data_IF_671342183931
#
_entry.id   IF_671342183931
#
_cell.length_a   1.000
_cell.length_b   1.000
_cell.length_c   1.000
_cell.angle_alpha   90.00
_cell.angle_beta   90.00
_cell.angle_gamma   90.00
#
_symmetry.space_group_name_H-M   'P 1'
#
loop_
_entity.id
_entity.type
_entity.pdbx_description
1 polymer ?
#
# COMPACT_ATOMS: atom_id res chain seq x y z
N UNK A 1 3.31 -0.32 -30.99
CA UNK A 1 2.32 -1.50 -30.86
C UNK A 1 0.98 -1.42 -30.01
N UNK A 2 -0.60 -2.28 -30.73
CA UNK A 2 -1.36 -1.16 -30.44
C UNK A 2 -1.82 -1.56 -28.71
N UNK A 3 -2.57 -0.91 -28.24
CA UNK A 3 -3.04 -1.44 -26.69
C UNK A 3 -3.22 -2.95 -26.61
N UNK A 4 -4.31 -3.11 -27.33
CA UNK A 4 -5.30 -4.76 -28.07
C UNK A 4 -3.94 -6.11 -27.61
N UNK A 5 -2.56 -5.39 -27.93
CA UNK A 5 -1.50 -6.76 -27.73
C UNK A 5 -0.88 -6.80 -26.07
N UNK A 6 -0.60 -5.31 -25.92
CA UNK A 6 -0.01 -5.05 -24.63
C UNK A 6 -1.35 -6.42 -23.10
N UNK A 7 -2.74 -6.02 -23.59
CA UNK A 7 -3.60 -7.24 -22.63
C UNK A 7 -3.12 -8.00 -22.83
N UNK A 8 -2.99 -8.35 -24.02
CA UNK A 8 -2.88 -10.03 -24.83
C UNK A 8 -1.44 -10.76 -24.07
N UNK A 9 -0.28 -9.40 -23.86
CA UNK A 9 0.97 -10.22 -23.35
C UNK A 9 0.54 -10.52 -21.75
N UNK A 10 0.08 -9.59 -20.95
CA UNK A 10 -0.39 -8.77 -19.51
C UNK A 10 -1.12 -10.36 -19.62
N UNK A 11 -2.15 -11.06 -20.27
CA UNK A 11 -3.17 -11.70 -19.61
C UNK A 11 -2.15 -13.16 -20.30
N UNK A 12 -1.69 -13.61 -21.17
CA UNK A 12 -0.43 -14.60 -21.30
C UNK A 12 0.73 -14.86 -19.94
N UNK A 13 0.98 -13.60 -19.28
CA UNK A 13 1.76 -13.47 -18.18
C UNK A 13 1.24 -14.17 -16.82
N UNK A 14 0.12 -13.50 -16.65
CA UNK A 14 -0.82 -13.96 -15.85
C UNK A 14 -1.30 -15.58 -15.92
N UNK A 15 -1.19 -16.47 -17.62
CA UNK A 15 -1.65 -17.68 -17.67
C UNK A 15 -0.76 -18.19 -17.22
N UNK A 16 0.60 -17.77 -17.42
CA UNK A 16 2.07 -18.85 -17.34
C UNK A 16 2.56 -19.52 -16.20
N UNK A 17 1.85 -18.29 -14.90
CA UNK A 17 2.09 -18.90 -13.62
C UNK A 17 1.00 -19.56 -12.98
N UNK A 18 -0.22 -19.34 -13.63
CA UNK A 18 -1.76 -20.03 -13.23
C UNK A 18 -1.70 -21.87 -14.06
N UNK A 19 -0.95 -21.81 -15.11
CA UNK A 19 -0.87 -23.07 -15.39
C UNK A 19 -0.06 -24.19 -15.18
N UNK A 20 1.13 -23.64 -14.54
CA UNK A 20 1.87 -24.68 -14.19
C UNK A 20 1.37 -25.31 -12.56
N UNK A 21 0.33 -24.21 -11.80
CA UNK A 21 -0.31 -24.91 -10.53
C UNK A 21 -1.69 -26.15 -11.43
N UNK A 22 -1.95 -25.06 -12.31
CA UNK A 22 -3.58 -25.94 -13.00
C UNK A 22 -2.83 -27.38 -13.46
N UNK A 23 -1.73 -27.56 -13.77
CA UNK A 23 -1.51 -28.90 -14.65
C UNK A 23 -1.40 -29.60 -13.55
N UNK A 24 -0.97 -29.16 -12.42
CA UNK A 24 -0.14 -30.38 -11.10
C UNK A 24 -1.60 -30.67 -10.26
N UNK A 25 -2.84 -30.08 -10.13
CA UNK A 25 -3.95 -30.06 -9.88
C UNK A 25 -4.67 -30.87 -10.48
N UNK A 26 -4.40 -30.69 -11.49
CA UNK A 26 -5.32 -31.54 -12.83
C UNK A 26 -4.82 -32.53 -13.10
N UNK A 27 -3.82 -33.41 -12.41
CA UNK A 27 -3.02 -34.64 -12.64
C UNK A 27 -3.12 -35.29 -12.05
N UNK A 28 -3.63 -34.66 -10.58
CA UNK A 28 -3.85 -35.45 -9.34
C UNK A 28 -5.23 -35.44 -9.43
N UNK A 29 -5.97 -34.84 -9.93
CA UNK A 29 -7.85 -35.36 -10.04
C UNK A 29 -7.95 -36.06 -10.99
N UNK A 30 -6.94 -36.04 -12.45
CA UNK A 30 -7.40 -37.21 -12.85
C UNK A 30 -7.15 -38.61 -12.94
N UNK A 31 -5.85 -38.47 -12.05
CA UNK A 31 -5.29 -39.76 -11.07
C UNK A 31 -6.06 -40.96 -10.06
N UNK A 32 -6.84 -39.47 -9.09
CA UNK A 32 -7.96 -40.30 -8.32
C UNK A 32 -9.58 -40.36 -9.22
N UNK A 33 -9.52 -39.97 -10.15
CA UNK A 33 -10.69 -40.22 -11.29
C UNK A 33 -10.67 -41.32 -11.50
N UNK A 34 -9.55 -41.69 -12.30
CA UNK A 34 -9.18 -43.00 -12.80
C UNK A 34 -8.89 -44.56 -11.74
N UNK A 35 -8.39 -44.26 -10.56
CA UNK A 35 -8.20 -44.95 -9.39
C UNK A 35 -9.80 -45.44 -9.27
N UNK A 36 -10.77 -44.16 -8.97
CA UNK A 36 -12.22 -44.22 -8.30
C UNK A 36 -12.92 -45.89 -9.74
N UNK A 37 -12.39 -45.31 -11.18
CA UNK A 37 -13.68 -46.11 -11.77
C UNK A 37 -12.84 -47.10 -12.37
N UNK A 38 -11.72 -47.69 -12.14
CA UNK A 38 -11.36 -49.45 -12.08
C UNK A 38 -11.49 -49.73 -10.72
N UNK A 39 -11.70 -49.17 -9.64
CA UNK A 39 -12.46 -50.11 -8.21
C UNK A 39 -13.98 -50.69 -8.73
N UNK A 40 -13.93 -51.82 -9.63
CA UNK A 40 -15.19 -52.26 -9.90
C UNK A 40 -15.93 -52.77 -8.65
N UNK A 41 -17.05 -52.58 -8.24
CA UNK A 41 -18.75 -53.38 -7.25
C UNK A 41 -17.63 -54.19 -6.45
N UNK A 42 -18.05 -53.83 -5.65
CA UNK A 42 -18.19 -54.79 -4.34
C UNK A 42 -19.23 -54.33 -3.22
N UNK A 43 -20.70 -54.10 -3.58
CA UNK A 43 -21.54 -54.04 -2.11
C UNK A 43 -21.03 -54.36 -0.89
N UNK A 44 -20.02 -53.28 -0.12
CA UNK A 44 -20.47 -53.23 1.31
C UNK A 44 -21.63 -52.05 1.84
N UNK A 45 -22.64 -52.26 2.16
CA UNK A 45 -23.22 -51.77 3.05
C UNK A 45 -22.29 -51.53 4.74
N UNK A 46 -21.54 -50.31 4.40
CA UNK A 46 -20.95 -50.22 5.84
C UNK A 46 -21.48 -48.96 6.21
N UNK A 47 -22.30 -48.78 7.17
CA UNK A 47 -22.95 -47.68 7.86
C UNK A 47 -21.59 -46.95 9.00
N UNK A 48 -20.78 -46.31 8.19
CA UNK A 48 -19.55 -45.60 8.50
C UNK A 48 -20.01 -44.38 8.42
N UNK A 49 -21.06 -44.25 9.82
CA UNK A 49 -20.80 -42.03 9.90
C UNK A 49 -19.55 -41.48 9.41
N UNK A 50 -19.27 -40.68 8.48
CA UNK A 50 -18.31 -39.74 7.98
C UNK A 50 -18.41 -38.82 8.96
N UNK A 51 -17.62 -39.15 10.52
CA UNK A 51 -17.18 -37.98 11.42
C UNK A 51 -16.67 -36.84 10.71
N UNK A 52 -17.41 -35.68 10.47
CA UNK A 52 -17.29 -34.52 9.54
C UNK A 52 -15.88 -34.27 10.71
N UNK A 53 -14.49 -34.15 10.06
CA UNK A 53 -13.04 -34.14 10.53
C UNK A 53 -13.40 -32.50 10.39
N UNK A 54 -13.85 -32.09 11.14
CA UNK A 54 -13.44 -30.55 10.62
C UNK A 54 -11.87 -30.22 10.85
N UNK A 55 -11.94 -29.20 9.87
CA UNK A 55 -10.78 -28.75 9.82
C UNK A 55 -10.34 -27.76 10.66
N UNK A 56 -9.28 -27.84 11.27
CA UNK A 56 -8.40 -27.16 12.25
C UNK A 56 -8.37 -25.74 11.82
N UNK A 57 -9.10 -24.77 12.70
CA UNK A 57 -8.70 -23.47 12.49
C UNK A 57 -7.75 -22.58 12.86
N UNK A 58 -7.19 -21.74 11.76
CA UNK A 58 -5.87 -21.18 12.47
C UNK A 58 -5.81 -19.75 12.82
N UNK A 59 -5.76 -19.37 13.87
CA UNK A 59 -5.37 -17.65 14.54
C UNK A 59 -3.69 -16.85 14.13
N UNK A 60 -3.33 -16.01 13.08
CA UNK A 60 -2.01 -15.34 13.59
C UNK A 60 -0.86 -17.11 13.86
N UNK A 61 -1.57 -18.26 12.66
CA UNK A 61 -0.41 -19.14 12.59
C UNK A 61 -0.39 -19.81 13.39
N UNK A 62 -1.59 -19.93 14.55
CA UNK A 62 -1.80 -20.83 15.91
C UNK A 62 -3.15 -21.67 15.91
N UNK A 63 -3.03 -22.49 15.79
CA UNK A 63 -4.52 -23.72 15.63
C UNK A 63 -5.11 -23.50 17.24
N UNK A 64 -6.55 -22.77 16.75
CA UNK A 64 -7.03 -21.92 17.68
C UNK A 64 -8.20 -23.22 18.41
N UNK A 65 -8.29 -24.28 17.91
CA UNK A 65 -9.40 -25.09 18.04
C UNK A 65 -9.41 -25.99 19.75
N UNK A 66 -8.36 -25.72 20.59
CA UNK A 66 -7.99 -25.85 21.86
C UNK A 66 -8.44 -24.17 23.15
N UNK A 67 -8.50 -22.99 21.64
CA UNK A 67 -8.44 -21.90 22.78
C UNK A 67 -9.69 -21.26 22.96
N UNK A 68 -10.01 -20.60 23.80
CA UNK A 68 -10.98 -19.34 23.54
C UNK A 68 -10.42 -18.39 23.17
N UNK A 69 -10.73 -17.04 22.30
CA UNK A 69 -10.42 -16.30 21.43
C UNK A 69 -10.82 -14.67 21.98
N UNK A 70 -10.09 -14.21 22.55
CA UNK A 70 -10.47 -13.05 23.49
C UNK A 70 -9.55 -11.61 22.78
N UNK A 71 -10.46 -11.06 21.73
CA UNK A 71 -10.25 -9.85 21.18
C UNK A 71 -10.75 -8.87 21.72
N UNK A 72 -9.88 -7.80 22.38
CA UNK A 72 -9.91 -6.47 22.57
C UNK A 72 -9.25 -5.59 21.50
N UNK A 73 -9.68 -4.07 21.99
CA UNK A 73 -8.84 -2.67 21.16
C UNK A 73 -8.00 -1.97 22.77
N UNK A 74 -6.85 -1.94 22.26
CA UNK A 74 -6.34 -1.08 23.60
C UNK A 74 -6.79 0.71 23.27
N UNK A 75 -7.36 0.85 24.59
CA UNK A 75 -7.85 2.12 24.71
C UNK A 75 -7.09 3.71 25.18
N UNK A 76 -7.19 4.27 24.62
CA UNK A 76 -6.81 5.48 25.52
C UNK A 76 -6.40 5.25 26.89
N UNK A 77 -5.12 5.92 27.28
CA UNK A 77 -4.55 5.52 28.54
C UNK A 77 -4.73 4.49 29.08
N UNK A 78 -4.84 3.32 28.49
CA UNK A 78 -5.02 2.25 29.07
C UNK A 78 -3.26 1.60 28.81
N UNK A 79 -2.57 0.92 30.28
CA UNK A 79 -1.66 0.70 30.24
C UNK A 79 -1.32 -1.12 30.02
N UNK A 80 -0.31 -1.79 29.36
CA UNK A 80 -0.09 -2.95 29.05
C UNK A 80 -0.82 -3.80 30.58
N UNK A 81 0.04 -3.51 31.60
CA UNK A 81 0.08 -3.88 32.93
C UNK A 81 -1.55 -4.19 33.33
N UNK A 82 -2.36 -3.35 33.43
CA UNK A 82 -4.08 -3.16 33.17
C UNK A 82 -4.70 -4.47 32.30
N UNK A 83 -4.24 -4.42 31.10
CA UNK A 83 -4.23 -5.15 29.50
C UNK A 83 -4.34 -6.33 31.05
N UNK A 84 -2.55 -6.78 30.76
CA UNK A 84 -2.35 -8.28 31.84
C UNK A 84 -3.17 -9.01 33.15
N UNK A 85 -3.13 -7.94 33.82
CA UNK A 85 -4.00 -8.79 34.96
C UNK A 85 -5.02 -8.66 34.90
N UNK A 86 -6.04 -8.04 33.86
CA UNK A 86 -7.83 -8.77 34.02
C UNK A 86 -7.78 -9.68 33.25
N UNK A 87 -6.71 -10.33 32.80
CA UNK A 87 -6.75 -11.68 32.20
C UNK A 87 -5.83 -12.52 32.64
N UNK A 88 -5.19 -12.34 34.25
CA UNK A 88 -4.84 -12.90 35.09
C UNK A 88 -3.47 -13.81 34.86
N UNK A 89 -2.57 -12.20 33.96
CA UNK A 89 -1.16 -12.55 33.78
C UNK A 89 -0.24 -11.77 34.58
N UNK A 90 0.57 -12.37 35.72
CA UNK A 90 1.10 -11.54 36.38
C UNK A 90 2.52 -10.33 36.16
N UNK A 91 2.50 -10.04 37.23
CA UNK A 91 3.74 -9.09 37.17
C UNK A 91 5.43 -8.95 36.62
N UNK A 92 5.30 -10.93 37.20
CA UNK A 92 6.49 -11.71 36.85
C UNK A 92 6.72 -11.52 35.39
N UNK A 93 5.43 -12.53 34.92
CA UNK A 93 5.30 -12.48 33.70
C UNK A 93 5.78 -11.21 32.28
N UNK A 94 4.82 -10.32 33.01
CA UNK A 94 4.59 -8.86 31.97
C UNK A 94 6.33 -8.52 32.12
N UNK A 95 6.97 -8.70 33.52
CA UNK A 95 8.47 -7.94 33.60
C UNK A 95 9.24 -8.81 32.74
N UNK A 96 9.30 -9.87 32.62
CA UNK A 96 10.06 -11.21 31.70
C UNK A 96 9.82 -11.06 30.78
N UNK A 97 8.70 -10.79 29.93
CA UNK A 97 8.74 -10.22 28.52
C UNK A 97 8.88 -8.97 28.02
N UNK A 98 9.13 -7.86 28.52
CA UNK A 98 9.75 -6.55 28.96
C UNK A 98 11.33 -7.21 28.71
N UNK A 99 11.99 -7.36 29.61
CA UNK A 99 13.47 -7.69 29.36
C UNK A 99 13.99 -8.46 28.33
N UNK A 100 13.03 -9.81 28.29
CA UNK A 100 13.33 -11.08 26.89
C UNK A 100 13.57 -10.73 25.90
N UNK A 101 12.12 -10.37 25.48
CA UNK A 101 11.83 -9.84 24.29
C UNK A 101 11.64 -8.51 23.62
N UNK A 102 12.32 -7.71 24.16
CA UNK A 102 12.16 -6.13 23.85
C UNK A 102 13.16 -5.84 22.55
N UNK A 103 13.84 -7.04 22.03
CA UNK A 103 14.03 -7.36 20.70
C UNK A 103 13.46 -7.53 19.35
N UNK A 104 12.28 -8.60 20.06
CA UNK A 104 11.48 -9.31 19.23
C UNK A 104 9.94 -7.77 18.88
N UNK A 105 10.17 -7.30 19.94
CA UNK A 105 8.68 -6.49 19.65
C UNK A 105 8.74 -5.45 20.87
N UNK A 106 9.12 -4.46 21.09
CA UNK A 106 9.27 -3.48 22.53
C UNK A 106 7.72 -3.20 23.08
N UNK A 107 7.47 -3.58 24.37
CA UNK A 107 5.34 -3.83 24.41
C UNK A 107 5.48 -2.63 24.83
N UNK A 108 6.55 -1.61 25.69
CA UNK A 108 6.28 -0.12 25.64
C UNK A 108 5.77 0.77 24.35
N UNK A 109 5.74 0.24 23.09
CA UNK A 109 5.41 0.98 21.96
C UNK A 109 3.76 0.71 21.58
N UNK A 110 3.40 -0.23 22.19
CA UNK A 110 1.68 -0.23 22.32
C UNK A 110 0.91 0.86 21.92
N UNK A 111 0.01 1.14 20.88
CA UNK A 111 -0.69 1.99 20.60
C UNK A 111 -2.41 2.31 20.69
N UNK A 112 -2.88 3.62 21.46
CA UNK A 112 -4.13 3.36 21.20
C UNK A 112 -4.66 2.79 20.23
N UNK A 113 -6.12 2.24 19.76
CA UNK A 113 -6.78 1.62 18.93
C UNK A 113 -6.10 0.21 18.38
N UNK A 114 -5.30 -0.06 18.61
CA UNK A 114 -4.42 -1.27 17.52
C UNK A 114 -5.38 -2.40 18.42
N UNK A 115 -5.26 -3.44 17.76
CA UNK A 115 -6.24 -4.82 18.46
C UNK A 115 -5.26 -5.29 19.14
N UNK A 116 -5.69 -6.68 19.87
CA UNK A 116 -4.83 -7.21 20.65
C UNK A 116 -5.65 -8.19 21.02
N UNK A 117 -4.88 -9.66 20.83
CA UNK A 117 -5.60 -11.24 21.21
C UNK A 117 -5.49 -11.85 22.29
N UNK A 118 -6.05 -12.60 22.92
CA UNK A 118 -5.55 -13.47 24.08
C UNK A 118 -5.93 -15.07 23.85
N UNK A 119 -5.08 -16.03 23.77
CA UNK A 119 -5.69 -17.44 23.50
C UNK A 119 -5.83 -18.08 24.76
N UNK A 120 -6.95 -18.41 25.26
CA UNK A 120 -6.89 -18.68 26.64
C UNK A 120 -7.15 -20.02 26.62
N UNK A 121 -6.58 -21.24 27.52
CA UNK A 121 -6.06 -22.50 27.19
C UNK A 121 -8.06 -23.20 27.70
N UNK A 122 -8.43 -24.11 26.81
CA UNK A 122 -9.84 -24.90 27.10
C UNK A 122 -9.41 -26.10 28.28
N UNK A 123 -8.62 -26.34 28.15
CA UNK A 123 -7.74 -27.46 28.97
C UNK A 123 -8.65 -27.44 30.84
N UNK A 124 -7.76 -28.40 31.25
CA UNK A 124 -7.91 -28.90 32.38
C UNK A 124 -7.37 -27.22 33.45
N UNK A 125 -6.62 -27.11 32.99
CA UNK A 125 -6.13 -24.88 33.85
C UNK A 125 -6.69 -24.02 33.03
N UNK A 126 -7.79 -23.18 33.09
CA UNK A 126 -7.96 -22.35 31.87
C UNK A 126 -7.07 -20.87 32.35
N UNK A 127 -5.96 -21.02 31.81
CA UNK A 127 -5.12 -19.85 31.82
C UNK A 127 -4.81 -19.05 30.39
N UNK A 128 -4.10 -17.97 30.00
CA UNK A 128 -3.94 -17.02 28.75
C UNK A 128 -2.82 -17.97 28.16
N UNK A 129 -2.53 -18.35 27.54
CA UNK A 129 -1.12 -19.22 26.75
C UNK A 129 -0.64 -18.50 25.75
N UNK A 130 -1.11 -17.23 24.88
CA UNK A 130 -1.46 -16.27 24.29
C UNK A 130 -1.53 -15.03 24.14
N UNK A 131 -0.70 -14.17 23.80
CA UNK A 131 -1.27 -12.59 23.94
C UNK A 131 -0.81 -12.23 22.54
N UNK A 132 -1.52 -11.65 21.60
CA UNK A 132 -1.11 -11.24 20.19
C UNK A 132 -1.38 -9.99 20.46
N UNK A 133 -0.53 -8.80 19.46
CA UNK A 133 -0.70 -7.66 19.86
C UNK A 133 -0.51 -7.17 17.94
N UNK A 134 -1.34 -6.63 17.61
CA UNK A 134 -1.03 -5.83 15.95
C UNK A 134 -0.82 -5.14 16.05
N UNK A 135 0.63 -4.89 15.85
CA UNK A 135 1.58 -3.31 15.12
C UNK A 135 0.99 -2.86 14.17
N UNK A 136 0.40 -3.68 12.97
CA UNK A 136 -0.56 -2.20 12.27
C UNK A 136 -0.89 -3.43 11.44
N UNK A 137 -1.46 -2.80 10.18
CA UNK A 137 -3.04 -3.85 9.34
C UNK A 137 -2.18 -4.86 8.78
N UNK A 138 -0.61 -5.47 9.09
CA UNK A 138 0.24 -6.08 8.41
C UNK A 138 0.66 -7.02 9.14
N UNK A 139 1.58 -6.83 10.43
CA UNK A 139 2.55 -7.17 11.15
C UNK A 139 1.82 -7.17 12.75
N UNK A 140 2.06 -8.32 13.27
CA UNK A 140 1.84 -8.59 14.53
C UNK A 140 2.85 -8.97 15.42
N UNK A 141 2.97 -8.83 16.53
CA UNK A 141 3.59 -9.79 17.74
C UNK A 141 3.11 -10.97 18.67
N UNK A 142 3.26 -11.91 18.46
CA UNK A 142 3.08 -13.01 19.37
C UNK A 142 4.14 -13.46 20.51
N UNK A 143 3.18 -13.30 21.61
CA UNK A 143 3.99 -13.58 23.12
C UNK A 143 3.38 -14.78 23.86
N UNK A 144 4.26 -15.83 24.04
CA UNK A 144 3.87 -17.29 24.57
C UNK A 144 4.04 -16.49 25.93
N UNK A 145 2.96 -16.67 26.99
CA UNK A 145 2.75 -16.27 28.88
C UNK A 145 3.03 -17.71 29.46
N UNK A 146 3.21 -18.60 28.65
CA UNK A 146 3.66 -20.17 29.50
C UNK A 146 5.17 -19.57 29.70
N UNK A 147 5.49 -20.86 30.88
CA UNK A 147 6.96 -20.91 31.86
C UNK A 147 8.01 -20.89 30.10
N UNK A 148 8.26 -21.30 29.28
CA UNK A 148 8.75 -20.90 28.25
C UNK A 148 8.93 -20.00 27.59
N UNK A 149 8.68 -18.79 28.05
CA UNK A 149 8.28 -17.57 27.74
C UNK A 149 8.96 -17.34 25.78
N UNK A 150 8.53 -17.25 24.60
CA UNK A 150 8.70 -16.69 23.87
C UNK A 150 8.11 -15.89 23.18
N UNK A 151 8.87 -15.49 21.84
CA UNK A 151 7.91 -14.17 21.33
C UNK A 151 9.02 -14.17 19.50
N UNK A 152 7.51 -13.78 18.91
CA UNK A 152 8.11 -13.71 17.25
C UNK A 152 6.93 -12.51 16.29
N UNK A 153 7.78 -11.99 15.66
CA UNK A 153 6.66 -11.04 14.96
C UNK A 153 6.25 -11.91 13.62
N UNK A 154 4.93 -12.21 13.98
CA UNK A 154 4.30 -12.49 12.09
C UNK A 154 3.81 -11.74 11.07
N UNK A 155 3.26 -11.91 10.27
CA UNK A 155 2.98 -11.23 9.27
C UNK A 155 1.49 -12.12 8.49
N UNK A 156 0.35 -11.28 8.03
CA UNK A 156 -0.67 -11.13 7.59
C UNK A 156 -0.28 -11.62 6.23
N UNK A 157 -0.94 -12.36 5.58
CA UNK A 157 -1.60 -12.49 4.02
C UNK A 157 -1.69 -11.51 3.43
N UNK A 158 -0.67 -10.87 2.60
CA UNK A 158 -1.24 -9.83 1.74
C UNK A 158 -1.67 -10.20 0.42
N UNK A 159 -2.74 -10.17 -0.11
CA UNK A 159 -3.59 -10.43 -1.53
C UNK A 159 -3.12 -9.20 -2.46
N UNK A 160 -3.33 -9.42 -3.34
CA UNK A 160 -2.97 -7.93 -4.72
C UNK A 160 -4.01 -8.21 -5.38
N UNK A 161 -5.15 -7.64 -5.58
CA UNK A 161 -5.64 -7.55 -7.08
C UNK A 161 -5.34 -6.33 -7.73
N UNK A 162 -5.59 -6.42 -9.17
CA UNK A 162 -5.51 -5.50 -10.39
C UNK A 162 -7.32 -5.00 -9.91
N UNK A 163 -7.15 -3.72 -10.23
CA UNK A 163 -7.78 -3.21 -10.27
C UNK A 163 -8.00 -1.60 -11.25
N UNK A 164 -8.93 -1.22 -11.56
CA UNK A 164 -9.08 -0.14 -13.20
C UNK A 164 -10.51 1.05 -11.92
N UNK A 165 -9.63 1.99 -12.32
CA UNK A 165 -10.37 3.45 -11.66
C UNK A 165 -10.32 4.58 -13.19
N UNK A 166 -11.25 4.54 -13.69
CA UNK A 166 -11.40 5.24 -15.58
C UNK A 166 -12.45 5.82 -14.92
N UNK A 167 -12.68 7.17 -15.65
CA UNK A 167 -13.63 8.81 -15.48
C UNK A 167 -13.23 9.85 -16.22
N UNK A 168 -14.57 10.64 -16.33
CA UNK A 168 -14.28 12.00 -16.55
C UNK A 168 -14.19 13.06 -15.46
N UNK A 169 -13.23 13.71 -15.06
CA UNK A 169 -12.78 14.63 -13.82
C UNK A 169 -14.25 16.11 -14.09
N UNK A 170 -15.10 15.61 -12.94
CA UNK A 170 -15.99 17.22 -12.90
C UNK A 170 -15.82 17.94 -11.79
N UNK A 171 -14.45 17.55 -10.99
CA UNK A 171 -14.09 18.87 -10.11
C UNK A 171 -13.04 18.73 -9.67
N UNK A 172 -12.46 17.83 -9.50
CA UNK A 172 -10.83 17.34 -9.00
C UNK A 172 -11.00 15.76 -9.07
N UNK A 173 -9.46 15.66 -9.61
CA UNK A 173 -9.00 13.96 -9.81
C UNK A 173 -9.03 13.02 -8.52
N UNK A 174 -9.32 13.74 -7.40
CA UNK A 174 -9.31 13.09 -6.49
C UNK A 174 -10.47 12.60 -6.35
N UNK A 175 -11.61 13.65 -5.94
CA UNK A 175 -13.23 13.21 -6.37
C UNK A 175 -13.29 12.52 -7.51
N UNK A 176 -13.23 12.56 -8.70
CA UNK A 176 -13.81 11.99 -9.73
C UNK A 176 -12.70 10.80 -9.97
N UNK A 177 -11.90 9.93 -8.98
CA UNK A 177 -11.04 8.60 -8.68
C UNK A 177 -12.43 8.16 -7.72
N UNK A 178 -12.97 8.74 -6.44
CA UNK A 178 -13.53 8.52 -5.52
C UNK A 178 -15.10 8.08 -5.98
N UNK A 179 -15.64 9.05 -7.01
CA UNK A 179 -16.80 9.02 -7.21
C UNK A 179 -17.08 7.61 -8.04
N UNK A 180 -16.12 7.09 -9.02
CA UNK A 180 -15.81 5.71 -9.69
C UNK A 180 -15.12 4.04 -9.17
N UNK A 181 -15.63 4.68 -8.00
CA UNK A 181 -14.94 3.62 -6.59
C UNK A 181 -13.47 2.87 -6.82
N UNK A 182 -12.63 3.86 -7.18
CA UNK A 182 -11.28 3.60 -7.25
C UNK A 182 -10.40 4.25 -5.55
N UNK A 183 -9.59 3.87 -5.37
CA UNK A 183 -8.90 4.34 -4.28
C UNK A 183 -8.33 5.96 -4.38
N UNK A 184 -9.22 6.90 -3.85
CA UNK A 184 -8.38 8.53 -4.22
C UNK A 184 -6.82 8.68 -3.86
N UNK A 185 -6.16 8.08 -3.15
CA UNK A 185 -4.66 8.05 -2.90
C UNK A 185 -4.10 7.41 -4.10
N UNK A 186 -4.94 6.88 -4.93
CA UNK A 186 -4.23 6.99 -6.81
C UNK A 186 -3.64 8.30 -6.96
N UNK A 187 -4.64 9.74 -6.66
CA UNK A 187 -4.43 10.51 -7.09
C UNK A 187 -2.78 11.04 -7.06
N UNK A 188 -2.16 10.78 -5.55
CA UNK A 188 -0.81 10.96 -5.42
C UNK A 188 0.17 10.20 -5.99
N UNK A 189 -0.25 8.84 -6.30
CA UNK A 189 0.67 8.39 -7.35
C UNK A 189 0.73 8.40 -8.97
N UNK A 190 -0.43 9.03 -9.36
CA UNK A 190 -0.42 9.84 -10.31
C UNK A 190 0.10 11.01 -10.70
N UNK A 191 0.07 11.36 -9.57
CA UNK A 191 0.82 13.14 -9.76
C UNK A 191 2.69 12.84 -9.41
N UNK A 192 2.91 11.85 -8.94
CA UNK A 192 4.21 11.20 -8.68
C UNK A 192 4.85 11.14 -10.28
N UNK A 193 3.72 10.23 -10.90
CA UNK A 193 4.15 9.28 -12.02
C UNK A 193 4.35 10.76 -13.12
N UNK A 194 3.43 11.21 -13.50
CA UNK A 194 3.13 12.25 -14.09
C UNK A 194 4.22 13.55 -14.15
N UNK A 195 4.45 13.96 -12.65
CA UNK A 195 5.02 14.85 -12.07
C UNK A 195 6.18 15.90 -12.82
N UNK A 196 6.88 15.09 -14.58
CA UNK A 196 7.46 15.17 -15.64
C UNK A 196 6.51 15.94 -16.56
N UNK A 197 5.94 15.27 -16.83
CA UNK A 197 5.25 15.56 -17.94
C UNK A 197 3.97 16.28 -18.13
N UNK A 198 3.24 16.05 -17.32
CA UNK A 198 1.72 17.15 -16.36
C UNK A 198 1.52 17.79 -15.14
N UNK A 199 1.63 18.98 -15.69
CA UNK A 199 0.70 20.01 -14.72
C UNK A 199 0.06 19.34 -14.21
N UNK A 200 -0.63 18.82 -12.84
CA UNK A 200 -1.30 18.32 -12.12
C UNK A 200 -2.50 19.68 -11.67
N UNK A 201 -2.04 20.98 -11.34
CA UNK A 201 -2.26 22.02 -11.01
C UNK A 201 -3.29 22.77 -12.56
N UNK A 202 -2.98 22.24 -13.55
CA UNK A 202 -3.77 22.46 -14.91
C UNK A 202 -4.99 21.73 -14.92
N UNK A 203 -4.96 20.52 -14.45
CA UNK A 203 -6.04 19.36 -14.47
C UNK A 203 -7.45 20.31 -13.88
N UNK A 204 -8.23 19.70 -15.33
CA UNK A 204 -9.65 20.69 -15.20
C UNK A 204 -10.76 20.02 -15.84
N UNK A 205 -11.98 20.81 -15.28
CA UNK A 205 -13.43 20.01 -15.73
C UNK A 205 -13.34 19.51 -17.18
N UNK A 206 -13.62 18.19 -17.52
CA UNK A 206 -13.43 17.61 -18.76
C UNK A 206 -12.69 16.84 -19.53
N UNK A 207 -11.64 17.03 -18.34
CA UNK A 207 -10.22 15.60 -18.82
C UNK A 207 -10.51 14.53 -18.33
N UNK A 208 -9.79 13.34 -18.76
CA UNK A 208 -10.38 11.70 -18.08
C UNK A 208 -8.89 11.43 -17.77
N UNK A 209 -9.10 10.31 -17.28
CA UNK A 209 -8.21 9.30 -16.34
C UNK A 209 -8.65 7.97 -16.64
N UNK A 210 -7.67 6.68 -16.44
CA UNK A 210 -7.80 5.86 -17.01
C UNK A 210 -6.45 5.10 -16.28
N UNK A 211 -6.52 4.29 -15.50
CA UNK A 211 -5.91 3.40 -14.15
C UNK A 211 -5.50 2.01 -14.04
N UNK A 212 -5.06 1.16 -14.20
CA UNK A 212 -4.63 -0.26 -13.40
C UNK A 212 -3.65 0.15 -12.67
N UNK A 213 -4.08 -1.04 -11.50
CA UNK A 213 -3.19 -0.60 -9.93
C UNK A 213 -3.25 -1.82 -9.48
N UNK A 214 -2.65 -2.02 -8.74
CA UNK A 214 -2.26 -3.16 -7.77
C UNK A 214 -2.93 -2.72 -6.11
N UNK A 215 -4.52 -3.40 -5.87
CA UNK A 215 -5.00 -3.02 -4.55
C UNK A 215 -4.55 -4.27 -3.63
N UNK A 216 -3.64 -3.39 -2.65
CA UNK A 216 -3.61 -4.73 -1.25
C UNK A 216 -4.60 -4.86 -0.34
N UNK A 217 -4.72 -6.32 -0.14
CA UNK A 217 -5.76 -6.30 1.04
C UNK A 217 -5.06 -7.21 1.75
N UNK A 218 -5.73 -6.95 3.43
CA UNK A 218 -5.35 -8.06 4.39
C UNK A 218 -6.95 -8.24 4.72
N UNK A 219 -7.12 -9.89 5.24
CA UNK A 219 -8.19 -10.06 5.39
C UNK A 219 -9.65 -9.51 5.16
N UNK A 220 -9.56 -9.66 3.56
CA UNK A 220 -10.85 -8.62 2.49
C UNK A 220 -10.78 -7.27 2.96
N UNK A 221 -9.60 -6.33 3.86
CA UNK A 221 -9.90 -5.19 4.18
C UNK A 221 -8.53 -4.36 3.11
N UNK A 222 -8.92 -3.29 2.34
CA UNK A 222 -8.43 -2.81 1.98
C UNK A 222 -7.02 -2.11 2.76
N UNK A 223 -5.70 -2.30 2.34
CA UNK A 223 -4.97 -2.06 3.25
C UNK A 223 -3.99 -0.42 2.06
N UNK A 224 -4.05 -0.36 0.90
CA UNK A 224 -3.41 0.63 0.01
C UNK A 224 -3.10 0.23 -1.15
N UNK A 225 -2.22 1.16 -1.93
CA UNK A 225 -2.11 0.91 -3.39
C UNK A 225 -0.84 0.56 -3.55
N UNK A 226 -0.55 -0.88 -4.20
CA UNK A 226 1.15 -1.11 -4.83
C UNK A 226 1.44 -0.43 -6.07
N UNK A 227 1.68 -1.28 -7.20
CA UNK A 227 2.05 -0.19 -8.13
C UNK A 227 1.01 -0.22 -9.28
N UNK A 228 0.99 0.86 -9.91
CA UNK A 228 0.40 1.56 -11.15
C UNK A 228 0.44 0.88 -12.54
N UNK A 229 0.02 -0.37 -12.92
CA UNK A 229 0.44 -0.87 -13.91
C UNK A 229 0.83 0.32 -14.81
N UNK A 230 -0.63 0.61 -15.06
CA UNK A 230 -0.64 1.04 -16.53
C UNK A 230 -1.51 2.63 -16.46
N UNK A 231 -1.72 3.37 -16.70
CA UNK A 231 -1.97 4.98 -16.48
C UNK A 231 -2.21 5.88 -17.77
N UNK A 232 -3.35 6.22 -17.81
CA UNK A 232 -4.09 6.96 -19.19
C UNK A 232 -4.28 8.68 -18.33
N UNK A 233 -3.88 9.24 -18.98
CA UNK A 233 -4.65 10.77 -18.61
C UNK A 233 -4.49 11.47 -19.80
N UNK A 234 -6.15 12.40 -19.87
CA UNK A 234 -5.99 13.46 -21.05
C UNK A 234 -5.81 14.83 -20.20
N UNK A 235 -5.24 15.75 -20.46
CA UNK A 235 -5.30 16.82 -20.11
C UNK A 235 -5.32 17.93 -20.88
N UNK A 236 -6.13 18.95 -21.24
CA UNK A 236 -6.64 19.41 -22.12
C UNK A 236 -6.51 19.24 -23.31
N UNK A 237 -6.80 17.91 -23.86
CA UNK A 237 -6.86 17.53 -24.95
C UNK A 237 -5.53 16.68 -25.23
N UNK A 238 -4.34 16.40 -24.46
CA UNK A 238 -2.70 16.07 -24.67
C UNK A 238 -3.36 14.88 -24.06
N UNK A 239 -3.00 14.25 -24.35
CA UNK A 239 -3.26 12.65 -24.04
C UNK A 239 -1.35 12.03 -23.39
N UNK A 240 -1.20 11.32 -22.33
CA UNK A 240 -0.02 10.94 -21.46
C UNK A 240 -0.73 9.57 -20.75
N UNK A 241 0.44 8.65 -21.11
CA UNK A 241 0.40 7.24 -20.89
C UNK A 241 1.74 7.08 -19.90
N UNK A 242 1.64 6.12 -18.91
CA UNK A 242 2.42 5.45 -18.48
C UNK A 242 1.87 4.02 -18.09
N UNK A 243 3.34 2.90 -18.48
CA UNK A 243 3.39 2.04 -18.29
C UNK A 243 4.59 1.50 -16.92
N UNK A 244 4.18 0.63 -16.15
CA UNK A 244 4.79 0.21 -15.23
C UNK A 244 5.91 -1.13 -15.92
N UNK A 245 7.23 -0.81 -15.62
CA UNK A 245 8.40 -2.09 -16.21
C UNK A 245 9.19 -2.02 -14.88
N UNK A 246 9.23 -3.45 -14.57
CA UNK A 246 10.35 -3.65 -13.49
C UNK A 246 11.73 -4.47 -14.40
N UNK A 247 12.40 -3.54 -14.42
CA UNK A 247 13.92 -3.88 -15.10
C UNK A 247 15.03 -3.89 -13.84
N UNK A 248 15.87 -4.99 -13.96
CA UNK A 248 17.26 -4.90 -12.57
C UNK A 248 16.90 -4.53 -11.65
N UNK A 249 15.32 -5.04 -10.60
CA UNK A 249 14.80 -4.69 -9.16
C UNK A 249 14.65 -2.92 -9.47
N UNK A 250 14.42 -2.51 -10.19
CA UNK A 250 13.86 -1.25 -10.40
C UNK A 250 12.64 -1.39 -10.96
N UNK A 251 11.48 -0.93 -10.70
CA UNK A 251 10.25 -0.52 -11.37
C UNK A 251 10.41 1.23 -11.98
N UNK A 252 10.28 1.19 -12.93
CA UNK A 252 9.67 2.42 -13.49
C UNK A 252 8.77 2.55 -14.56
N UNK A 253 8.34 4.12 -14.83
CA UNK A 253 7.42 4.01 -15.73
C UNK A 253 8.10 4.98 -16.52
N UNK A 254 7.62 4.53 -18.19
CA UNK A 254 7.66 4.52 -19.47
C UNK A 254 6.22 4.95 -20.10
N UNK A 255 6.54 6.17 -21.29
CA UNK A 255 5.37 6.53 -22.39
C UNK A 255 5.48 5.44 -23.06
N UNK A 256 4.87 5.86 -24.79
CA UNK A 256 4.47 4.86 -25.65
C UNK A 256 5.26 4.81 -26.24
N UNK A 257 6.43 5.20 -26.59
CA UNK A 257 7.24 4.94 -26.96
C UNK A 257 8.67 4.20 -26.58
N UNK A 258 8.67 4.26 -25.17
CA UNK A 258 9.18 3.31 -24.14
C UNK A 258 10.38 4.22 -24.06
N UNK A 259 10.18 5.72 -23.64
CA UNK A 259 10.81 6.65 -22.95
C UNK A 259 10.78 6.49 -21.72
N UNK A 260 11.67 7.08 -20.56
CA UNK A 260 11.43 7.07 -19.39
C UNK A 260 10.60 8.08 -18.96
N UNK A 261 9.29 8.02 -18.03
CA UNK A 261 8.21 9.27 -17.84
C UNK A 261 9.56 10.19 -16.73
N UNK A 262 10.37 9.94 -15.99
CA UNK A 262 11.39 10.38 -15.31
C UNK A 262 12.44 11.17 -16.03
N UNK A 263 12.12 12.58 -16.88
CA UNK A 263 12.75 13.62 -17.42
C UNK A 263 14.18 13.99 -16.62
N UNK A 264 14.81 14.82 -17.07
CA UNK A 264 15.63 15.38 -16.26
C UNK A 264 15.71 16.28 -15.23
N UNK A 265 14.68 16.85 -15.62
CA UNK A 265 14.01 18.47 -14.70
C UNK A 265 12.25 18.02 -14.88
N UNK A 266 11.87 18.20 -13.33
CA UNK A 266 10.42 18.31 -13.23
C UNK A 266 9.93 20.19 -13.99
N UNK A 267 8.29 19.99 -14.29
CA UNK A 267 7.77 20.77 -14.79
C UNK A 267 7.46 22.05 -14.54
N UNK A 268 7.54 21.35 -12.71
CA UNK A 268 7.11 22.57 -11.76
C UNK A 268 7.83 22.68 -10.67
N UNK A 269 8.85 23.66 -9.57
CA UNK A 269 9.40 23.22 -8.54
C UNK A 269 8.25 22.83 -7.10
N UNK A 270 7.28 23.15 -7.59
CA UNK A 270 6.60 23.18 -6.01
C UNK A 270 5.28 23.03 -6.65
N UNK A 271 3.82 22.84 -5.43
CA UNK A 271 2.66 23.20 -5.75
C UNK A 271 2.35 24.88 -5.73
N UNK A 272 2.15 24.76 -6.73
CA UNK A 272 2.18 26.47 -7.21
C UNK A 272 0.27 26.43 -6.93
N UNK A 273 -0.07 27.53 -6.55
CA UNK A 273 -1.42 28.25 -7.20
C UNK A 273 -1.56 28.50 -8.38
N UNK A 274 -1.06 29.74 -9.05
CA UNK A 274 -1.03 29.95 -10.10
C UNK A 274 0.73 31.15 -10.22
N UNK A 275 1.17 30.76 -11.94
CA UNK A 275 2.32 31.64 -11.82
C UNK A 275 1.55 33.02 -11.84
N UNK A 276 2.27 33.44 -10.98
CA UNK A 276 2.20 34.88 -11.03
C UNK A 276 2.78 35.88 -11.75
N UNK A 277 3.61 35.58 -12.34
CA UNK A 277 4.61 36.41 -13.15
C UNK A 277 5.54 35.62 -14.02
N UNK A 278 5.60 35.91 -15.64
CA UNK A 278 5.97 34.75 -16.41
C UNK A 278 7.76 35.50 -17.13
N UNK A 279 7.99 34.84 -17.75
CA UNK A 279 9.46 34.90 -18.11
C UNK A 279 9.43 36.77 -19.01
N UNK A 280 10.21 37.26 -18.94
CA UNK A 280 9.94 38.43 -20.67
C UNK A 280 11.56 39.10 -19.89
N UNK A 281 11.74 39.72 -21.20
CA UNK A 281 13.04 40.47 -21.36
C UNK A 281 12.85 41.75 -21.16
N UNK A 282 11.10 42.01 -20.98
CA UNK A 282 10.99 43.79 -21.05
C UNK A 282 9.75 43.89 -20.51
N UNK A 283 9.43 43.80 -19.07
CA UNK A 283 7.71 43.85 -18.75
C UNK A 283 8.17 45.08 -17.75
N UNK A 284 6.87 45.40 -17.42
CA UNK A 284 6.42 46.70 -16.69
C UNK A 284 6.42 46.60 -15.26
N UNK A 285 6.82 46.51 -14.34
CA UNK A 285 6.89 46.17 -12.87
C UNK A 285 5.96 46.63 -12.11
N UNK A 286 5.28 46.20 -11.65
CA UNK A 286 3.52 46.19 -11.20
C UNK A 286 3.28 47.38 -10.26
N UNK A 287 4.47 47.22 -9.47
CA UNK A 287 4.76 48.41 -7.98
C UNK A 287 5.18 49.63 -8.72
N UNK A 288 6.80 49.45 -9.45
CA UNK A 288 7.75 50.94 -9.79
C UNK A 288 7.44 51.53 -10.99
N UNK A 289 6.13 51.00 -11.49
CA UNK A 289 5.78 51.29 -13.37
C UNK A 289 7.28 51.28 -14.03
N UNK A 290 8.40 51.11 -13.86
CA UNK A 290 9.67 50.93 -14.56
C UNK A 290 9.36 49.49 -15.32
N UNK A 291 10.36 49.95 -16.78
CA UNK A 291 10.28 48.31 -17.33
C UNK A 291 11.95 47.71 -17.13
N UNK A 292 11.53 46.71 -16.66
CA UNK A 292 12.82 45.72 -16.48
C UNK A 292 12.69 44.56 -16.95
N UNK A 293 13.89 43.58 -17.25
CA UNK A 293 13.61 42.01 -17.75
C UNK A 293 13.56 41.56 -16.33
N UNK A 294 12.47 39.97 -16.28
CA UNK A 294 12.17 39.18 -15.23
C UNK A 294 12.76 37.85 -16.38
N UNK A 295 14.02 37.76 -16.01
CA UNK A 295 14.48 36.16 -16.56
C UNK A 295 14.42 35.29 -15.65
N UNK A 296 13.12 35.33 -15.12
CA UNK A 296 12.19 33.65 -14.66
C UNK A 296 10.81 33.88 -14.28
N UNK A 297 10.01 32.93 -13.56
CA UNK A 297 9.01 32.44 -13.77
C UNK A 297 8.99 32.40 -11.99
N UNK A 298 7.86 33.48 -11.70
CA UNK A 298 7.62 33.64 -10.25
C UNK A 298 5.90 32.70 -9.95
N UNK A 299 5.81 31.67 -9.09
CA UNK A 299 5.25 30.57 -8.27
C UNK A 299 4.78 31.34 -7.63
N UNK A 300 3.16 31.81 -7.43
CA UNK A 300 2.41 31.67 -5.82
C UNK A 300 1.97 30.80 -5.50
N UNK A 301 2.13 30.42 -3.83
CA UNK A 301 2.19 29.58 -3.39
C UNK A 301 1.28 29.79 -1.84
N UNK A 302 1.01 29.16 -1.19
CA UNK A 302 0.59 29.23 0.04
C UNK A 302 2.07 29.43 1.26
N UNK A 303 1.87 30.44 2.12
CA UNK A 303 3.07 30.13 3.48
C UNK A 303 3.61 28.70 3.51
N UNK A 304 4.77 27.89 4.12
CA UNK A 304 5.12 26.81 3.88
C UNK A 304 4.69 25.60 2.68
N UNK A 305 4.60 25.70 1.57
CA UNK A 305 4.30 24.76 0.90
C UNK A 305 5.46 24.54 0.30
N UNK A 306 6.32 23.28 0.32
CA UNK A 306 7.61 22.95 -0.10
C UNK A 306 8.15 23.22 -1.29
N UNK A 307 9.53 23.54 -1.39
CA UNK A 307 10.01 23.61 -2.81
C UNK A 307 11.04 22.72 -3.08
N UNK A 308 11.37 21.89 -3.67
CA UNK A 308 11.82 20.96 -4.43
C UNK A 308 12.83 21.22 -5.98
N UNK A 309 13.97 20.65 -5.64
CA UNK A 309 14.97 20.52 -6.91
C UNK A 309 14.09 20.43 -7.71
N UNK A 310 14.04 21.17 -8.80
CA UNK A 310 13.74 20.45 -10.44
C UNK A 310 14.33 19.43 -11.21
N UNK A 311 15.96 18.83 -10.23
CA UNK A 311 16.26 17.51 -11.23
C UNK A 311 17.27 17.16 -10.03
N UNK A 312 17.49 16.25 -10.33
CA UNK A 312 18.57 15.73 -9.59
C UNK A 312 20.11 16.76 -9.29
N UNK A 313 20.63 16.97 -8.39
CA UNK A 313 22.04 17.55 -7.94
C UNK A 313 22.59 17.84 -6.86
N UNK A 314 23.86 18.45 -6.19
CA UNK A 314 24.05 19.02 -5.27
C UNK A 314 23.92 20.50 -5.15
N UNK A 315 23.76 20.61 -3.62
CA UNK A 315 23.60 21.62 -2.92
C UNK A 315 25.01 22.12 -2.72
N UNK A 316 25.35 22.97 -3.66
CA UNK A 316 26.40 23.70 -3.48
C UNK A 316 26.46 25.02 -2.30
N UNK A 317 25.19 25.80 -2.49
CA UNK A 317 24.96 27.10 -1.38
C UNK A 317 23.93 27.07 -1.12
N UNK A 318 23.61 27.55 -0.09
CA UNK A 318 22.54 27.64 1.09
C UNK A 318 22.35 29.17 1.82
N UNK A 319 21.50 30.38 2.05
CA UNK A 319 21.84 31.23 2.17
C UNK A 319 20.70 31.99 2.07
N UNK A 320 20.61 33.12 3.13
CA UNK A 320 19.67 35.10 2.98
C UNK A 320 19.70 35.62 1.90
N UNK A 321 19.16 35.80 0.20
CA UNK A 321 19.44 37.14 -0.37
C UNK A 321 18.78 38.09 0.94
N UNK A 322 19.70 39.28 0.56
CA UNK A 322 18.89 40.37 1.26
C UNK A 322 18.21 41.44 0.26
N UNK A 323 18.56 40.62 -0.82
CA UNK A 323 17.96 41.40 -1.90
C UNK A 323 16.87 41.00 -2.56
N UNK A 324 16.67 39.45 -2.48
CA UNK A 324 15.60 38.87 -2.94
C UNK A 324 14.29 39.14 -1.86
N UNK A 325 15.19 38.77 -0.94
CA UNK A 325 13.81 38.66 0.59
C UNK A 325 13.43 37.74 0.88
N UNK A 326 14.33 36.12 0.65
CA UNK A 326 14.34 35.02 1.46
C UNK A 326 15.45 34.16 1.51
N UNK A 327 15.16 32.87 1.52
CA UNK A 327 16.02 31.85 1.71
C UNK A 327 16.86 31.12 0.33
N UNK A 328 17.60 31.51 0.34
CA UNK A 328 17.90 30.85 -1.08
C UNK A 328 18.61 29.34 -0.92
N UNK A 329 18.77 28.78 -2.16
CA UNK A 329 19.09 27.19 -2.42
C UNK A 329 19.89 27.26 -4.04
N UNK A 330 21.15 26.87 -4.01
CA UNK A 330 21.61 26.72 -5.10
C UNK A 330 22.22 25.42 -4.96
#
# INVERSE_FOLDING_TARGET
MKFREIITLLKDNIKSHASTYLCAIGGIFLFIVIALVLSGDKDISDNSEVEDVKEPEFLYGICIDNYDVVVDTIRKNQFLSNIMLKHDVDYNTITRIEKTHRKTFDIRKIRPGQKHTFLISRDSIVQPVFWIYEINKTDYAVFSLTDSLNAWVGHKEVTTNIEVAEGVITSSLWEAIAANGGDPYLTLKLSDIFAWTVDFFGIQQGDSFKVYYEHKYVEGEAIGIGNVLAAYLNNAGEEHYAYYFEQNGKGEHFDREGDNLRKAFLKAPSNYRRISSTFSNARKHPVTKVVRPHHGVDYAAATGTPVVTIGDGTVIEKGWDKKGGGQDCA
#
